data_IF_086944012791
#
_entry.id   IF_086944012791
#
_cell.length_a   1.000
_cell.length_b   1.000
_cell.length_c   1.000
_cell.angle_alpha   90.00
_cell.angle_beta   90.00
_cell.angle_gamma   90.00
#
_symmetry.space_group_name_H-M   'P 1'
#
loop_
_entity.id
_entity.type
_entity.pdbx_description
1 polymer ?
#
# COMPACT_ATOMS: atom_id res chain seq x y z
N UNK A 1 -5.87 -1.92 6.66
CA UNK A 1 -4.70 -2.55 6.44
C UNK A 1 -4.99 -4.32 6.81
N UNK A 2 -5.48 -4.59 8.45
CA UNK A 2 -5.47 -5.71 8.86
C UNK A 2 -5.64 -6.68 7.30
N UNK A 3 -6.68 -6.07 6.75
CA UNK A 3 -7.03 -7.42 5.60
C UNK A 3 -6.60 -7.48 4.89
N UNK A 4 -5.24 -6.91 4.79
CA UNK A 4 -3.83 -7.35 3.20
C UNK A 4 -2.83 -8.07 3.54
N UNK A 5 -2.63 -8.11 5.65
CA UNK A 5 -1.68 -8.55 6.18
C UNK A 5 -1.19 -10.57 5.71
N UNK A 6 -2.51 -11.07 5.62
CA UNK A 6 -2.44 -12.81 5.45
C UNK A 6 -2.13 -13.06 4.56
N UNK A 7 -2.59 -11.63 2.67
CA UNK A 7 -1.92 -12.04 1.02
C UNK A 7 -0.57 -11.94 1.56
N UNK A 8 -0.55 -10.72 1.95
CA UNK A 8 1.15 -10.67 2.03
C UNK A 8 2.02 -11.23 2.00
N UNK A 9 1.79 -12.01 3.38
CA UNK A 9 2.48 -12.93 4.33
C UNK A 9 2.40 -13.93 3.44
N UNK A 10 1.28 -14.37 2.60
CA UNK A 10 0.73 -15.72 1.99
C UNK A 10 2.12 -15.65 0.30
N UNK A 11 2.73 -14.69 0.22
CA UNK A 11 3.95 -14.37 -0.78
C UNK A 11 5.46 -14.27 -0.29
N UNK A 12 4.87 -14.70 1.18
CA UNK A 12 6.86 -15.03 1.96
C UNK A 12 7.49 -14.24 1.80
N UNK A 13 7.45 -12.88 2.13
CA UNK A 13 8.76 -12.05 1.89
C UNK A 13 9.46 -12.34 3.28
N UNK A 14 10.68 -12.01 3.14
CA UNK A 14 12.03 -12.06 4.06
C UNK A 14 11.70 -11.12 5.43
N UNK A 15 10.63 -10.19 5.21
CA UNK A 15 9.96 -9.34 6.09
C UNK A 15 8.94 -8.61 5.91
N UNK A 16 7.58 -8.01 6.49
CA UNK A 16 7.12 -7.40 6.65
C UNK A 16 6.42 -6.51 8.13
N UNK A 17 7.19 -5.00 7.91
CA UNK A 17 7.28 -3.92 9.15
C UNK A 17 5.72 -3.21 8.61
N UNK A 18 4.96 -3.29 9.72
CA UNK A 18 3.74 -2.46 10.50
C UNK A 18 4.58 -1.00 10.79
N UNK A 19 4.24 -0.36 10.47
CA UNK A 19 4.54 0.95 11.01
C UNK A 19 3.24 1.84 11.50
N UNK A 20 3.08 2.43 12.59
CA UNK A 20 1.97 3.30 13.04
C UNK A 20 2.09 4.12 13.99
N UNK A 21 1.23 5.56 14.02
CA UNK A 21 1.87 6.58 14.77
C UNK A 21 1.59 6.27 16.30
N UNK A 22 0.50 4.83 16.71
CA UNK A 22 0.42 4.32 17.79
C UNK A 22 1.74 3.15 17.63
N UNK A 23 2.29 3.12 18.49
CA UNK A 23 3.57 1.79 18.25
C UNK A 23 2.70 0.40 18.76
N UNK A 24 2.61 0.64 19.68
CA UNK A 24 1.70 -0.24 20.57
C UNK A 24 -0.03 -0.91 19.41
N UNK A 25 -0.08 -0.28 18.92
CA UNK A 25 -1.38 -0.73 17.76
C UNK A 25 -0.61 -1.56 16.75
N UNK A 26 0.75 -1.20 16.01
CA UNK A 26 1.38 -1.94 15.12
C UNK A 26 1.64 -3.27 15.63
N UNK A 27 2.33 -3.09 16.72
CA UNK A 27 3.21 -4.53 17.94
C UNK A 27 1.49 -5.47 17.93
N UNK A 28 0.68 -5.26 18.49
CA UNK A 28 -0.16 -5.81 18.88
C UNK A 28 -1.30 -6.26 17.44
N UNK A 29 -0.84 -5.80 16.30
CA UNK A 29 -1.38 -6.05 15.36
C UNK A 29 -0.02 -7.45 14.46
N UNK A 30 0.99 -7.22 14.50
CA UNK A 30 1.95 -8.04 14.08
C UNK A 30 2.02 -9.47 14.75
N UNK A 31 2.06 -9.41 16.20
CA UNK A 31 1.60 -10.50 16.88
C UNK A 31 0.22 -11.26 16.71
N UNK A 32 -0.89 -10.92 16.03
CA UNK A 32 -2.03 -11.39 15.53
C UNK A 32 -1.73 -12.39 14.46
N UNK A 33 -0.35 -12.15 13.69
CA UNK A 33 -0.16 -12.63 12.16
C UNK A 33 1.47 -12.91 12.43
N UNK A 34 1.84 -13.16 14.02
CA UNK A 34 3.11 -13.91 13.86
C UNK A 34 3.56 -15.61 13.48
N UNK A 35 2.34 -16.24 13.66
CA UNK A 35 2.13 -17.39 13.02
C UNK A 35 2.09 -17.67 11.45
N UNK A 36 1.97 -16.68 10.89
CA UNK A 36 2.02 -16.72 9.15
C UNK A 36 3.13 -16.25 8.22
N UNK A 37 4.43 -15.49 9.42
CA UNK A 37 5.76 -15.15 8.84
C UNK A 37 6.56 -14.20 9.79
N UNK A 38 7.43 -13.37 9.36
CA UNK A 38 8.25 -12.67 9.67
C UNK A 38 7.84 -11.47 9.72
N UNK A 39 7.09 -10.81 10.69
CA UNK A 39 6.16 -9.39 11.05
C UNK A 39 5.75 -8.81 12.60
N UNK A 40 6.94 -7.56 12.06
CA UNK A 40 7.03 -6.93 13.29
C UNK A 40 6.14 -5.45 13.05
N UNK A 41 6.13 -4.68 13.94
CA UNK A 41 5.12 -3.40 14.63
C UNK A 41 6.12 -2.37 14.95
N UNK A 42 5.99 -1.50 15.01
CA UNK A 42 6.87 -0.28 15.71
C UNK A 42 6.02 1.02 14.95
N UNK A 43 6.42 2.21 15.71
CA UNK A 43 6.52 4.29 15.71
C UNK A 43 6.75 4.45 14.16
N UNK A 44 6.64 5.35 14.20
CA UNK A 44 7.40 5.66 12.48
C UNK A 44 8.83 5.83 12.72
N UNK A 45 9.23 6.91 13.92
CA UNK A 45 10.27 7.46 13.97
C UNK A 45 11.47 6.07 14.36
N UNK A 46 10.70 4.90 14.51
CA UNK A 46 11.86 3.55 14.63
C UNK A 46 11.39 2.89 13.26
N UNK A 47 11.49 3.49 12.16
CA UNK A 47 11.17 3.09 10.68
C UNK A 47 12.81 3.12 9.86
N UNK A 48 13.39 1.92 10.24
CA UNK A 48 15.06 1.84 9.49
C UNK A 48 14.88 0.78 7.89
N UNK A 49 15.17 1.61 7.08
CA UNK A 49 15.53 1.10 5.59
C UNK A 49 16.48 1.17 5.35
N UNK A 50 16.34 0.70 3.65
CA UNK A 50 15.96 0.76 2.36
C UNK A 50 14.65 -0.41 2.74
N UNK A 51 13.48 -0.30 2.22
CA UNK A 51 12.27 -1.53 1.89
C UNK A 51 12.25 -1.43 -0.01
N UNK A 52 12.15 -2.88 -0.29
CA UNK A 52 11.48 -3.05 -1.71
C UNK A 52 10.24 -2.51 -1.95
N UNK A 53 9.46 -2.73 -0.98
CA UNK A 53 7.91 -1.85 -1.42
C UNK A 53 7.40 -1.28 0.14
N UNK A 54 6.96 -0.19 -0.02
CA UNK A 54 6.19 -0.01 0.52
C UNK A 54 4.87 0.62 0.43
N UNK A 55 4.17 0.13 1.21
CA UNK A 55 2.47 0.19 1.07
C UNK A 55 2.02 1.42 1.92
N UNK A 56 1.22 2.21 1.59
CA UNK A 56 0.90 3.75 2.44
C UNK A 56 -0.63 3.24 2.59
N UNK A 57 -1.02 2.80 4.02
CA UNK A 57 -2.79 2.14 4.49
C UNK A 57 -3.31 3.43 5.14
N UNK A 58 -2.45 4.62 5.52
CA UNK A 58 -3.11 5.88 6.11
C UNK A 58 -4.00 6.60 5.33
N UNK A 59 -4.82 7.01 5.99
CA UNK A 59 -5.98 8.27 4.89
C UNK A 59 -5.19 9.72 4.86
N UNK A 60 -4.05 9.57 5.72
CA UNK A 60 -3.25 11.02 5.67
C UNK A 60 -3.28 11.72 4.10
N UNK A 61 -3.01 10.81 3.45
CA UNK A 61 -2.41 11.03 1.97
C UNK A 61 -3.48 12.02 1.07
N UNK A 62 -4.79 11.72 1.38
CA UNK A 62 -6.05 12.37 0.98
C UNK A 62 -5.88 14.23 1.81
N UNK A 63 -5.67 13.87 2.79
CA UNK A 63 -5.41 15.71 3.16
C UNK A 63 -3.89 16.21 3.05
N UNK A 64 -3.24 15.83 2.09
CA UNK A 64 -2.07 16.51 1.89
C UNK A 64 -1.14 15.65 2.96
N UNK A 65 -0.92 14.99 3.39
CA UNK A 65 0.41 14.25 4.61
C UNK A 65 0.53 12.98 4.04
N UNK A 66 1.98 13.10 4.34
CA UNK A 66 2.83 11.73 4.34
C UNK A 66 3.39 11.47 6.38
N UNK A 67 3.37 10.07 6.67
CA UNK A 67 3.81 9.97 7.51
C UNK A 67 5.22 10.20 7.71
N UNK A 68 5.71 10.74 8.58
CA UNK A 68 6.74 11.03 9.70
C UNK A 68 7.93 9.95 8.78
N UNK A 69 8.10 9.39 7.75
CA UNK A 69 9.03 8.46 7.63
C UNK A 69 10.31 9.40 7.16
N UNK A 70 11.69 8.62 7.65
CA UNK A 70 12.98 8.89 7.29
C UNK A 70 13.47 8.59 5.92
N UNK A 71 13.98 9.81 5.16
CA UNK A 71 14.28 9.62 3.54
C UNK A 71 14.90 8.13 3.39
N UNK A 72 16.12 7.25 4.25
CA UNK A 72 16.92 6.21 3.64
C UNK A 72 15.75 5.06 3.83
N UNK A 73 14.01 5.49 3.90
CA UNK A 73 13.48 3.96 3.58
C UNK A 73 13.07 3.62 2.44
N UNK A 74 13.63 5.01 1.44
CA UNK A 74 13.59 5.00 -0.22
C UNK A 74 15.02 4.73 -0.46
N UNK A 75 14.81 3.44 -1.47
CA UNK A 75 16.22 3.05 -2.32
C UNK A 75 15.83 3.86 -3.48
N UNK A 76 16.63 5.11 -3.83
CA UNK A 76 16.09 5.14 -5.62
C UNK A 76 16.60 4.30 -6.65
N UNK A 77 15.42 4.07 -7.58
CA UNK A 77 15.43 3.35 -8.54
C UNK A 77 15.17 1.76 -8.25
N UNK A 78 15.13 1.52 -7.15
CA UNK A 78 14.63 0.35 -6.77
C UNK A 78 13.35 0.26 -6.17
N UNK A 79 13.20 1.00 -4.64
CA UNK A 79 11.99 0.80 -4.14
C UNK A 79 10.61 1.50 -4.56
N UNK A 80 9.96 0.21 -4.72
CA UNK A 80 8.33 0.52 -5.31
C UNK A 80 7.50 1.09 -4.04
N UNK A 81 6.55 2.32 -4.10
CA UNK A 81 6.16 2.84 -3.31
C UNK A 81 3.80 2.46 -3.37
N UNK A 82 3.34 1.71 -2.52
CA UNK A 82 2.06 1.94 -3.30
C UNK A 82 1.10 2.35 -2.36
N UNK A 83 0.57 3.48 -2.94
CA UNK A 83 -0.92 4.31 -1.95
C UNK A 83 -1.66 3.45 -2.13
N UNK A 84 -2.64 2.96 -0.75
CA UNK A 84 -3.81 2.44 -1.10
C UNK A 84 -5.12 3.52 -1.19
N UNK A 85 -4.70 4.90 -1.18
CA UNK A 85 -5.28 6.09 -1.47
C UNK A 85 -5.43 6.35 -3.51
N UNK A 86 -6.29 6.81 -3.39
CA UNK A 86 -6.22 7.05 -5.24
C UNK A 86 -6.95 8.66 -5.38
N UNK A 87 -6.29 9.05 -6.37
CA UNK A 87 -7.35 10.72 -6.33
C UNK A 87 -7.02 11.16 -8.39
N UNK A 88 -7.93 12.03 -8.48
CA UNK A 88 -7.11 13.19 -9.42
C UNK A 88 -5.73 13.20 -10.50
N UNK A 89 -5.37 13.70 -9.06
CA UNK A 89 -3.84 13.95 -9.05
C UNK A 89 -3.23 12.51 -7.84
N UNK A 90 -1.89 13.16 -8.40
CA UNK A 90 -1.12 11.82 -7.60
C UNK A 90 -1.24 12.45 -5.96
N UNK A 91 -1.30 11.30 -5.25
CA UNK A 91 -1.16 11.79 -4.05
C UNK A 91 0.21 12.39 -3.09
N UNK A 92 -0.62 13.03 -1.96
CA UNK A 92 0.58 13.41 -1.54
C UNK A 92 1.82 12.41 -1.06
N UNK A 93 1.35 10.70 -0.81
CA UNK A 93 2.79 9.92 -0.35
C UNK A 93 2.98 9.74 -1.90
N UNK A 94 2.32 9.70 -2.88
CA UNK A 94 3.44 9.10 -4.17
C UNK A 94 4.39 10.05 -5.22
N UNK A 95 3.63 11.62 -4.58
CA UNK A 95 4.61 12.46 -4.85
C UNK A 95 5.94 12.34 -4.42
N UNK A 96 5.51 12.77 -3.28
CA UNK A 96 6.96 12.62 -1.84
C UNK A 96 7.69 11.67 -2.23
N UNK A 97 7.39 9.98 -3.02
CA UNK A 97 7.78 8.93 -3.17
C UNK A 97 8.89 9.17 -4.41
N UNK A 98 7.98 9.66 -5.16
CA UNK A 98 8.29 10.02 -6.77
C UNK A 98 9.73 10.93 -6.78
N UNK A 99 9.93 12.21 -5.91
CA UNK A 99 10.91 12.77 -5.47
C UNK A 99 11.96 12.47 -5.06
N UNK A 100 11.72 11.30 -4.28
CA UNK A 100 12.80 10.32 -3.38
C UNK A 100 13.86 9.39 -4.88
N UNK A 101 12.95 9.53 -6.09
CA UNK A 101 13.50 8.60 -6.92
C UNK A 101 13.57 6.79 -6.43
N UNK A 102 11.97 6.74 -5.98
CA UNK A 102 11.28 5.54 -6.08
C UNK A 102 10.76 4.42 -7.69
N UNK A 103 11.32 3.72 -7.46
CA UNK A 103 11.25 2.75 -8.95
C UNK A 103 10.21 3.24 -9.13
N UNK A 104 8.87 2.97 -8.95
CA UNK A 104 7.44 2.87 -9.19
C UNK A 104 6.93 3.60 -8.28
N UNK A 105 5.69 4.46 -8.81
CA UNK A 105 4.54 4.73 -7.46
C UNK A 105 3.44 4.17 -7.85
N UNK A 106 2.26 3.30 -7.19
CA UNK A 106 1.44 2.56 -7.82
C UNK A 106 0.38 3.76 -7.01
N UNK A 107 -1.50 3.71 -7.38
CA UNK A 107 -2.52 4.13 -6.54
C UNK A 107 -3.39 2.92 -6.30
N UNK A 108 -4.47 3.17 -5.25
CA UNK A 108 -5.42 2.21 -4.81
C UNK A 108 -5.92 2.40 -5.92
N UNK A 109 -6.38 2.52 -7.23
CA UNK A 109 -7.24 2.41 -8.13
C UNK A 109 -7.30 0.84 -8.58
N UNK A 110 -6.52 0.55 -8.86
CA UNK A 110 -5.50 -0.96 -9.00
C UNK A 110 -6.53 -1.86 -8.27
N UNK A 111 -6.26 -1.73 -7.02
CA UNK A 111 -7.17 -2.51 -5.96
C UNK A 111 -8.56 -2.18 -5.83
N UNK A 112 -8.85 -0.97 -5.72
CA UNK A 112 -10.69 -1.14 -6.18
C UNK A 112 -11.26 -2.04 -7.20
N UNK A 113 -10.22 -1.96 -8.36
CA UNK A 113 -11.73 -2.93 -10.04
C UNK A 113 -10.97 -4.48 -8.95
N UNK A 114 -9.83 -4.79 -9.04
CA UNK A 114 -9.36 -6.05 -8.48
C UNK A 114 -10.23 -6.79 -7.36
N UNK A 115 -10.42 -5.89 -6.10
CA UNK A 115 -11.01 -6.32 -5.11
C UNK A 115 -12.63 -6.57 -6.12
N UNK A 116 -13.03 -5.31 -6.44
CA UNK A 116 -14.59 -5.86 -7.02
C UNK A 116 -14.55 -6.98 -8.01
N UNK A 117 -13.67 -7.46 -8.90
CA UNK A 117 -13.36 -8.28 -9.94
C UNK A 117 -13.28 -9.93 -8.91
N UNK A 118 -13.31 -9.74 -7.94
CA UNK A 118 -13.24 -10.71 -6.84
C UNK A 118 -14.08 -11.28 -6.15
N UNK A 119 -14.36 -9.88 -5.96
CA UNK A 119 -16.22 -10.09 -5.76
C UNK A 119 -17.23 -10.40 -6.28
N UNK A 120 -16.88 -10.18 -7.70
CA UNK A 120 -17.95 -10.42 -8.54
C UNK A 120 -17.65 -11.89 -8.97
N UNK A 121 -16.09 -12.59 -9.20
CA UNK A 121 -16.06 -14.06 -9.22
C UNK A 121 -16.55 -14.78 -7.88
N UNK A 122 -16.74 -14.30 -7.01
CA UNK A 122 -17.53 -15.14 -5.84
C UNK A 122 -18.77 -15.46 -5.64
N UNK A 123 -19.49 -14.22 -6.49
CA UNK A 123 -21.41 -14.10 -6.37
C UNK A 123 -21.71 -14.71 -7.80
N UNK A 124 -20.76 -14.85 -9.21
CA UNK A 124 -21.18 -15.01 -9.94
C UNK A 124 -20.30 -16.47 -10.91
N UNK A 125 -19.50 -16.75 -10.75
CA UNK A 125 -18.42 -17.88 -10.54
C UNK A 125 -17.37 -17.37 -12.19
N UNK A 126 -18.00 -16.11 -12.44
CA UNK A 126 -16.86 -15.72 -13.36
C UNK A 126 -15.81 -15.32 -12.81
N UNK A 127 -14.57 -14.62 -13.16
CA UNK A 127 -13.37 -13.68 -13.60
C UNK A 127 -13.40 -12.91 -14.40
N UNK A 128 -13.82 -11.56 -14.00
CA UNK A 128 -14.00 -10.52 -15.47
C UNK A 128 -12.59 -10.15 -15.55
N UNK A 129 -12.59 -9.68 -16.83
CA UNK A 129 -11.60 -9.04 -17.43
C UNK A 129 -11.41 -7.88 -16.74
N UNK A 130 -10.46 -7.00 -15.73
CA UNK A 130 -10.30 -5.87 -14.67
C UNK A 130 -9.89 -4.72 -15.99
N UNK A 131 -8.81 -5.27 -16.47
CA UNK A 131 -8.16 -4.33 -16.85
C UNK A 131 -8.79 -3.24 -17.90
N UNK A 132 -9.78 -3.40 -18.67
CA UNK A 132 -10.86 -2.14 -19.43
C UNK A 132 -11.48 -1.34 -18.64
N UNK A 133 -11.85 -1.81 -17.23
CA UNK A 133 -12.33 -1.36 -16.16
C UNK A 133 -11.60 -0.03 -15.50
N UNK A 134 -10.54 -0.40 -15.38
CA UNK A 134 -9.10 0.39 -14.43
C UNK A 134 -9.13 1.51 -15.46
N UNK A 135 -9.18 1.26 -16.91
CA UNK A 135 -8.96 1.94 -18.13
C UNK A 135 -9.72 3.12 -17.99
N UNK A 136 -11.09 2.70 -17.51
CA UNK A 136 -12.36 3.25 -18.09
C UNK A 136 -12.42 4.20 -16.75
N UNK A 137 -12.23 3.80 -15.50
CA UNK A 137 -12.37 4.54 -13.94
C UNK A 137 -11.30 5.96 -14.40
N UNK A 138 -10.00 4.94 -14.87
CA UNK A 138 -8.91 6.39 -14.85
C UNK A 138 -9.62 7.44 -15.65
N UNK A 139 -9.86 7.12 -17.05
CA UNK A 139 -10.17 8.20 -17.83
C UNK A 139 -11.50 9.37 -17.11
N UNK A 140 -12.52 8.65 -16.00
CA UNK A 140 -13.55 9.36 -15.61
C UNK A 140 -12.86 10.22 -14.24
N UNK A 141 -11.53 9.65 -13.72
CA UNK A 141 -11.27 10.28 -12.41
C UNK A 141 -10.67 11.44 -12.97
N UNK A 142 -9.74 11.61 -13.98
CA UNK A 142 -9.14 12.55 -14.59
C UNK A 142 -10.23 13.87 -15.36
N UNK A 143 -11.46 13.41 -15.46
CA UNK A 143 -12.52 14.28 -15.89
C UNK A 143 -13.19 15.17 -15.05
N UNK A 144 -13.31 14.27 -13.38
CA UNK A 144 -14.59 14.93 -12.37
C UNK A 144 -13.09 15.82 -12.31
#
# INVERSE_FOLDING_TARGET
MRGVLEPFLGECPAELLIANRTARKAVDLAERFADLGAVHGCGFAEVEGPFDLIVNGTSASLAGDVPPLAQSVIEPGRTVCYDMMYAKEPTAFNRWAAERGAARTLDGLGMLVEQAAEAFFLWRGVRPASAPVLETLRRQLATV
#
